data_IF_691006430491
#
_entry.id   IF_691006430491
#
_cell.length_a   1.000
_cell.length_b   1.000
_cell.length_c   1.000
_cell.angle_alpha   90.00
_cell.angle_beta   90.00
_cell.angle_gamma   90.00
#
_symmetry.space_group_name_H-M   'P 1'
#
loop_
_entity.id
_entity.type
_entity.pdbx_description
1 polymer ?
#
# COMPACT_ATOMS: atom_id res chain seq x y z
N UNK A 1 -0.22 -10.93 -8.71
CA UNK A 1 0.86 -10.71 -9.61
C UNK A 1 2.21 -11.57 -9.13
N UNK A 2 1.89 -11.98 -8.27
CA UNK A 2 2.85 -12.84 -7.36
C UNK A 2 3.49 -14.19 -7.74
N UNK A 3 4.52 -14.84 -7.87
CA UNK A 3 4.72 -15.94 -8.46
C UNK A 3 6.03 -16.33 -7.55
N UNK A 4 6.69 -17.94 -7.74
CA UNK A 4 7.82 -18.18 -7.48
C UNK A 4 8.81 -18.58 -8.30
N UNK A 5 9.92 -18.36 -8.19
CA UNK A 5 10.46 -17.50 -6.49
C UNK A 5 9.89 -16.18 -6.48
N UNK A 6 9.04 -15.66 -5.13
CA UNK A 6 9.03 -14.81 -5.37
C UNK A 6 9.47 -13.19 -5.62
N UNK A 7 10.71 -12.94 -4.61
CA UNK A 7 11.46 -11.52 -5.46
C UNK A 7 11.57 -11.13 -6.48
N UNK A 8 11.33 -12.39 -7.65
CA UNK A 8 11.95 -12.36 -9.06
C UNK A 8 10.46 -12.19 -9.55
N UNK A 9 9.04 -11.97 -8.98
CA UNK A 9 7.50 -11.75 -9.43
C UNK A 9 7.99 -9.92 -9.64
N UNK A 10 6.55 -10.06 -10.51
CA UNK A 10 6.21 -8.69 -11.10
C UNK A 10 5.97 -7.59 -10.32
N UNK A 11 5.00 -8.02 -9.24
CA UNK A 11 4.36 -7.59 -7.97
C UNK A 11 6.39 -6.69 -7.03
N UNK A 12 6.59 -7.53 -6.40
CA UNK A 12 8.20 -7.07 -6.38
C UNK A 12 9.10 -6.29 -6.88
N UNK A 13 9.62 -6.85 -8.13
CA UNK A 13 10.23 -5.52 -8.93
C UNK A 13 9.45 -4.84 -9.41
N UNK A 14 8.27 -4.39 -9.55
CA UNK A 14 8.10 -3.42 -10.12
C UNK A 14 8.02 -1.91 -8.90
N UNK A 15 7.34 -2.71 -7.36
CA UNK A 15 7.37 -1.75 -6.44
C UNK A 15 8.59 -1.60 -5.63
N UNK A 16 9.53 -2.16 -6.16
CA UNK A 16 11.02 -2.03 -5.78
C UNK A 16 11.37 -0.65 -6.47
N UNK A 17 11.49 -1.01 -7.68
CA UNK A 17 11.42 -0.11 -8.91
C UNK A 17 10.75 1.38 -8.38
N UNK A 18 9.38 0.92 -8.46
CA UNK A 18 8.60 2.21 -7.52
C UNK A 18 9.29 2.88 -6.46
N UNK A 19 9.82 2.28 -5.57
CA UNK A 19 10.55 2.80 -4.38
C UNK A 19 11.92 3.89 -4.56
N UNK A 20 12.77 2.57 -5.52
CA UNK A 20 14.02 3.36 -5.37
C UNK A 20 13.83 4.58 -6.64
N UNK A 21 14.40 5.73 -5.74
CA UNK A 21 14.28 6.49 -6.22
C UNK A 21 15.23 7.24 -7.74
N UNK A 22 15.03 6.11 -8.36
CA UNK A 22 15.95 6.12 -10.15
C UNK A 22 15.30 6.20 -11.09
N UNK A 23 14.45 7.11 -11.51
CA UNK A 23 13.63 8.04 -12.23
C UNK A 23 13.92 6.24 -13.63
N UNK A 24 14.99 6.35 -14.05
CA UNK A 24 15.64 5.85 -15.56
C UNK A 24 15.34 4.06 -15.17
N UNK A 25 15.04 3.78 -14.15
CA UNK A 25 15.13 2.56 -14.10
C UNK A 25 13.28 1.87 -14.11
N UNK A 26 12.59 3.11 -14.25
CA UNK A 26 10.72 3.17 -14.27
C UNK A 26 10.68 2.99 -15.66
N UNK A 27 11.49 3.54 -16.62
CA UNK A 27 10.96 3.75 -18.01
C UNK A 27 10.39 2.53 -18.93
N UNK A 28 11.14 1.86 -18.14
CA UNK A 28 10.49 -0.49 -18.90
C UNK A 28 9.12 -0.14 -18.46
N UNK A 29 8.27 0.46 -18.09
CA UNK A 29 7.35 0.14 -16.64
C UNK A 29 6.23 1.28 -17.24
N UNK A 30 7.08 2.31 -17.86
CA UNK A 30 5.51 3.16 -18.05
C UNK A 30 4.57 3.17 -18.79
N UNK A 31 4.17 2.17 -19.99
CA UNK A 31 3.58 1.49 -20.99
C UNK A 31 2.58 0.58 -19.83
N UNK A 32 3.13 -0.28 -19.14
CA UNK A 32 2.47 -0.82 -18.16
C UNK A 32 1.78 -0.13 -16.93
N UNK A 33 2.29 0.98 -16.31
CA UNK A 33 1.92 1.88 -14.89
C UNK A 33 0.61 2.97 -15.64
N UNK A 34 0.89 3.03 -16.53
CA UNK A 34 -0.25 4.17 -17.76
C UNK A 34 -1.54 2.75 -17.70
N UNK A 35 -1.43 1.50 -18.90
CA UNK A 35 -2.18 0.81 -18.43
C UNK A 35 -2.96 0.17 -17.58
N UNK A 36 -2.58 -0.03 -16.14
CA UNK A 36 -3.00 -0.95 -14.83
C UNK A 36 -3.29 0.12 -14.45
N UNK A 37 -2.80 1.64 -14.13
CA UNK A 37 -3.64 2.93 -13.56
C UNK A 37 -4.90 2.93 -14.60
N UNK A 38 -4.50 3.13 -15.45
CA UNK A 38 -5.99 3.89 -16.74
C UNK A 38 -7.11 2.51 -15.85
N UNK A 39 -6.67 1.45 -15.79
CA UNK A 39 -7.22 0.18 -15.98
C UNK A 39 -8.13 -0.08 -14.65
N UNK A 40 -7.24 0.76 -13.46
CA UNK A 40 -8.24 0.47 -12.15
C UNK A 40 -8.59 2.02 -11.78
N UNK A 41 -8.36 3.37 -12.63
CA UNK A 41 -9.33 4.38 -12.60
C UNK A 41 -10.76 4.06 -13.23
N UNK A 42 -10.98 3.01 -13.54
CA UNK A 42 -12.52 2.52 -13.68
C UNK A 42 -13.24 1.92 -12.98
N UNK A 43 -12.55 1.25 -12.28
CA UNK A 43 -13.09 0.80 -11.12
C UNK A 43 -13.56 1.74 -9.90
N UNK A 44 -14.65 1.29 -9.32
CA UNK A 44 -15.14 2.46 -8.40
C UNK A 44 -14.43 2.49 -7.18
N UNK A 45 -14.16 3.74 -6.58
CA UNK A 45 -13.06 4.07 -5.30
C UNK A 45 -13.72 3.62 -4.15
N UNK A 46 -13.41 2.88 -3.32
CA UNK A 46 -14.17 2.31 -1.74
C UNK A 46 -13.14 3.30 -0.76
N UNK A 47 -14.45 4.16 -0.08
CA UNK A 47 -13.46 4.77 1.29
C UNK A 47 -13.65 4.10 2.58
N UNK A 48 -12.93 3.18 2.99
CA UNK A 48 -12.54 2.48 3.95
C UNK A 48 -11.40 2.28 4.73
N UNK A 49 -11.45 2.03 6.80
CA UNK A 49 -10.46 1.69 6.63
C UNK A 49 -10.16 0.48 6.70
N UNK A 50 -8.12 0.65 6.07
CA UNK A 50 -7.48 -0.49 5.45
C UNK A 50 -6.14 -1.01 6.49
N UNK A 51 -6.00 -2.12 6.90
CA UNK A 51 -4.74 -2.08 7.53
C UNK A 51 -3.66 -3.32 6.55
N UNK A 52 -2.40 -2.59 7.46
CA UNK A 52 -1.31 -3.61 6.53
C UNK A 52 -0.21 -3.94 7.80
N UNK A 53 -0.04 -5.08 7.78
CA UNK A 53 1.11 -5.34 8.66
C UNK A 53 2.60 -5.37 8.09
N UNK A 54 3.52 -4.98 8.42
CA UNK A 54 4.91 -4.86 8.46
C UNK A 54 6.06 -5.38 9.19
N UNK A 55 6.80 -6.67 8.81
CA UNK A 55 7.86 -6.87 9.71
C UNK A 55 9.10 -6.36 9.74
N UNK A 56 9.09 -4.96 10.30
CA UNK A 56 10.18 -4.12 10.04
C UNK A 56 10.18 -2.92 11.29
N UNK A 57 11.00 -2.35 11.33
CA UNK A 57 11.43 -0.89 12.27
C UNK A 57 11.69 0.01 11.58
N UNK A 58 10.19 0.68 11.18
CA UNK A 58 10.39 2.26 10.21
C UNK A 58 9.44 2.91 11.15
N UNK A 59 9.64 2.99 12.49
CA UNK A 59 8.75 3.92 13.41
C UNK A 59 9.38 5.26 12.91
N UNK A 60 10.63 5.36 13.13
CA UNK A 60 11.34 6.78 13.14
C UNK A 60 11.35 7.69 11.49
N UNK A 61 10.57 6.82 11.05
CA UNK A 61 10.23 7.47 9.13
C UNK A 61 8.41 8.10 10.07
N UNK A 62 7.49 7.89 10.78
CA UNK A 62 6.62 8.12 11.08
C UNK A 62 6.38 8.67 12.22
N UNK A 63 6.56 10.02 12.30
CA UNK A 63 6.05 11.08 13.48
C UNK A 63 4.54 11.97 13.40
N UNK A 64 3.97 11.69 14.41
CA UNK A 64 2.71 12.38 14.21
C UNK A 64 2.58 13.71 14.03
N UNK A 65 1.68 14.02 12.81
CA UNK A 65 1.28 15.54 11.97
C UNK A 65 2.36 15.12 10.58
N UNK A 66 2.98 14.15 10.54
CA UNK A 66 4.50 14.44 9.62
C UNK A 66 3.29 14.11 7.82
N UNK A 67 3.74 14.06 7.09
CA UNK A 67 3.31 13.61 6.33
C UNK A 67 3.94 12.59 5.10
N UNK A 68 3.64 11.80 4.80
CA UNK A 68 4.58 10.14 4.27
C UNK A 68 3.83 10.21 2.74
N UNK A 69 4.57 9.57 1.76
CA UNK A 69 4.32 9.09 0.36
C UNK A 69 4.35 7.89 0.40
N UNK A 70 3.34 6.88 -0.26
CA UNK A 70 3.52 5.86 -0.51
C UNK A 70 3.72 5.39 -2.08
N UNK A 71 5.11 5.63 -2.80
CA UNK A 71 5.70 5.35 -3.68
C UNK A 71 5.21 3.88 -4.78
N UNK A 72 4.56 2.99 -4.04
CA UNK A 72 4.69 1.50 -4.32
C UNK A 72 3.25 1.41 -4.19
N UNK A 73 2.75 0.26 -5.33
CA UNK A 73 1.08 0.06 -4.82
C UNK A 73 1.44 -0.73 -4.02
N UNK A 74 0.04 -0.92 -3.30
CA UNK A 74 -0.27 -1.71 -2.10
C UNK A 74 -1.47 -2.32 -2.08
N UNK A 75 -1.31 -3.44 -2.30
CA UNK A 75 -2.26 -4.47 -2.24
C UNK A 75 -2.32 -4.73 -0.26
N UNK A 76 -3.28 -5.22 -0.25
CA UNK A 76 -4.19 -4.97 1.33
C UNK A 76 -5.35 -5.97 1.32
N UNK A 77 -5.79 -6.61 2.37
CA UNK A 77 -6.46 -7.23 2.65
C UNK A 77 -7.81 -6.55 3.77
N UNK A 78 -8.78 -6.60 3.33
CA UNK A 78 -9.83 -5.98 4.10
C UNK A 78 -10.10 -6.51 5.57
N UNK A 79 -9.64 -8.04 6.09
CA UNK A 79 -9.91 -8.06 7.32
C UNK A 79 -8.64 -8.04 8.05
N UNK A 80 -8.96 -7.61 9.31
CA UNK A 80 -7.65 -7.40 10.20
C UNK A 80 -7.03 -8.90 10.71
N UNK A 81 -8.24 -9.90 10.60
CA UNK A 81 -7.41 -11.38 11.08
C UNK A 81 -6.39 -12.08 10.16
N UNK A 82 -6.56 -11.72 9.10
CA UNK A 82 -5.41 -12.27 8.16
C UNK A 82 -4.45 -11.16 8.68
N UNK A 83 -4.05 -10.57 9.46
CA UNK A 83 -2.58 -10.42 10.42
C UNK A 83 -2.08 -10.92 11.24
N UNK A 84 -3.24 -12.07 11.83
CA UNK A 84 -2.67 -12.98 12.78
C UNK A 84 -1.79 -13.66 11.99
N UNK A 85 -1.38 -14.06 10.50
CA UNK A 85 -0.63 -15.25 9.63
C UNK A 85 0.66 -14.58 9.82
N UNK A 86 1.33 -15.55 10.24
CA UNK A 86 3.20 -15.43 10.41
C UNK A 86 3.73 -14.62 8.83
N UNK A 87 3.23 -14.72 7.77
CA UNK A 87 3.79 -13.86 6.42
C UNK A 87 3.53 -12.26 6.72
N UNK A 88 1.85 -12.24 7.02
CA UNK A 88 2.20 -10.43 7.29
C UNK A 88 2.29 -9.94 8.60
N UNK A 89 1.81 -9.54 9.64
CA UNK A 89 2.41 -9.13 10.62
C UNK A 89 2.88 -10.30 11.95
N UNK A 90 1.98 -10.99 12.47
CA UNK A 90 2.35 -12.49 13.16
C UNK A 90 2.21 -11.74 14.48
N UNK A 91 3.13 -12.98 15.60
CA UNK A 91 2.82 -12.14 17.04
C UNK A 91 4.14 -11.44 17.55
N UNK A 92 5.26 -11.99 17.03
CA UNK A 92 6.90 -11.58 17.16
C UNK A 92 7.84 -10.69 16.72
N UNK A 93 8.66 -10.21 17.01
CA UNK A 93 9.45 -9.63 16.24
C UNK A 93 9.00 -8.15 16.14
N UNK A 94 9.86 -7.16 15.72
CA UNK A 94 9.77 -5.76 15.42
C UNK A 94 8.21 -5.38 14.46
N UNK A 95 7.74 -4.80 14.38
CA UNK A 95 6.75 -5.00 13.44
C UNK A 95 5.49 -3.77 13.42
N UNK A 96 5.00 -3.18 12.86
CA UNK A 96 3.99 -1.71 12.26
C UNK A 96 2.92 -2.44 12.17
N UNK A 97 1.74 -2.06 12.51
CA UNK A 97 0.20 -2.34 12.17
C UNK A 97 -0.23 -1.25 11.60
N UNK A 98 -0.16 -0.75 10.29
CA UNK A 98 -0.83 0.24 9.67
C UNK A 98 -2.14 0.37 9.92
N UNK A 99 -2.94 1.05 10.44
CA UNK A 99 -4.34 1.31 10.34
C UNK A 99 -4.68 2.78 8.82
N UNK A 100 -4.86 2.39 8.12
CA UNK A 100 -5.24 3.92 6.82
C UNK A 100 -6.81 3.86 6.90
N UNK A 101 -7.07 5.56 6.72
CA UNK A 101 -8.34 5.53 6.54
C UNK A 101 -8.21 6.45 5.07
N UNK A 102 -8.52 5.74 3.95
CA UNK A 102 -8.60 5.78 2.73
C UNK A 102 -9.93 6.05 1.68
N UNK A 103 -9.56 7.03 0.60
CA UNK A 103 -10.76 6.74 0.00
C UNK A 103 -10.64 6.54 -1.61
N UNK A 104 -9.03 6.22 -1.72
CA UNK A 104 -9.22 6.07 -2.93
C UNK A 104 -8.72 4.48 -3.72
N UNK A 105 -8.99 3.71 -2.64
CA UNK A 105 -9.12 2.50 -2.39
C UNK A 105 -9.61 1.60 -4.06
N UNK A 106 -9.04 0.75 -4.79
CA UNK A 106 -9.87 -0.10 -5.72
C UNK A 106 -9.76 -1.45 -5.05
N UNK A 107 -10.73 -1.64 -5.14
CA UNK A 107 -11.74 -3.16 -5.00
C UNK A 107 -11.17 -3.77 -6.12
N UNK A 108 -10.31 -5.02 -6.14
CA UNK A 108 -9.66 -5.59 -7.16
C UNK A 108 -10.41 -7.18 -6.87
N UNK A 109 -11.34 -7.34 -6.21
CA UNK A 109 -11.34 -8.99 -5.67
C UNK A 109 -11.64 -9.79 -6.92
N UNK A 110 -12.42 -8.86 -8.07
CA UNK A 110 -12.84 -10.03 -8.81
C UNK A 110 -11.58 -9.80 -10.12
N UNK A 111 -10.46 -9.38 -9.69
CA UNK A 111 -9.85 -9.14 -10.84
C UNK A 111 -8.48 -9.76 -10.34
N UNK A 112 -8.13 -10.40 -9.18
CA UNK A 112 -7.65 -10.95 -8.46
C UNK A 112 -7.21 -12.66 -8.48
N UNK A 113 -6.15 -13.13 -8.79
CA UNK A 113 -6.31 -14.62 -8.46
C UNK A 113 -6.74 -15.00 -7.71
N UNK A 114 -6.46 -14.52 -6.25
CA UNK A 114 -7.18 -14.78 -5.03
C UNK A 114 -8.29 -14.16 -4.40
N UNK A 115 -9.07 -14.58 -4.95
CA UNK A 115 -10.60 -13.75 -4.71
C UNK A 115 -10.90 -14.04 -3.28
N UNK A 116 -10.50 -14.98 -2.30
CA UNK A 116 -10.77 -14.75 -1.17
C UNK A 116 -10.53 -13.76 -0.29
N UNK A 117 -9.30 -13.25 -0.78
CA UNK A 117 -8.21 -11.89 -0.23
C UNK A 117 -8.92 -10.54 0.02
N UNK A 118 -10.42 -10.24 -0.29
CA UNK A 118 -10.77 -9.12 -0.61
C UNK A 118 -10.28 -7.80 -0.58
N UNK A 119 -9.11 -8.18 -1.61
CA UNK A 119 -7.96 -7.20 -1.94
C UNK A 119 -8.67 -6.27 -2.48
N UNK A 120 -7.62 -4.81 -1.49
CA UNK A 120 -7.96 -3.80 -1.72
C UNK A 120 -6.85 -3.50 -2.41
N UNK A 121 -6.61 -2.19 -3.34
CA UNK A 121 -5.26 -1.94 -4.08
C UNK A 121 -5.45 -0.37 -3.93
N UNK A 122 -4.23 0.29 -3.55
CA UNK A 122 -4.05 1.52 -3.55
C UNK A 122 -3.14 1.61 -4.58
N UNK A 123 -3.01 2.58 -5.51
CA UNK A 123 -2.60 3.52 -6.63
C UNK A 123 -0.75 3.35 -5.78
N UNK A 124 0.15 3.60 -6.38
CA UNK A 124 1.47 4.69 -6.21
C UNK A 124 1.02 5.71 -5.99
N UNK A 125 2.20 6.28 -5.75
CA UNK A 125 2.09 7.77 -5.13
C UNK A 125 0.97 8.22 -4.41
N UNK A 126 0.43 7.94 -3.33
CA UNK A 126 -0.53 8.02 -2.42
C UNK A 126 0.21 9.21 -1.11
N UNK A 127 -0.29 10.03 -0.73
CA UNK A 127 -0.11 10.63 0.47
C UNK A 127 -0.80 10.21 1.53
N UNK A 128 -0.06 10.47 2.41
CA UNK A 128 -0.54 10.53 4.09
C UNK A 128 -0.09 11.21 4.99
N UNK A 129 -1.13 11.51 5.91
CA UNK A 129 -1.25 12.04 7.21
C UNK A 129 -0.68 11.33 8.24
N UNK A 130 0.55 11.02 8.98
CA UNK A 130 0.67 10.30 10.39
C UNK A 130 -0.46 10.93 11.55
N UNK A 131 -1.80 10.66 11.61
CA UNK A 131 -2.81 11.23 12.47
C UNK A 131 -2.70 10.33 14.31
N UNK A 132 -1.80 9.16 14.35
CA UNK A 132 -1.98 8.64 15.78
C UNK A 132 -0.61 7.48 15.06
N UNK A 133 0.31 7.44 16.57
CA UNK A 133 1.71 6.32 16.80
C UNK A 133 1.26 5.78 17.98
N UNK A 134 0.88 4.77 18.27
CA UNK A 134 1.02 3.93 19.54
C UNK A 134 1.95 2.59 19.87
N UNK A 135 2.75 2.54 20.83
CA UNK A 135 3.37 1.48 20.91
C UNK A 135 2.73 0.95 21.83
N UNK A 136 2.78 -0.54 20.95
CA UNK A 136 1.73 -1.46 22.16
C UNK A 136 2.80 -2.95 23.15
N UNK A 137 4.55 -2.31 23.06
CA UNK A 137 5.08 -3.39 23.35
C UNK A 137 5.37 -4.38 23.14
N UNK A 138 6.48 -5.41 23.10
CA UNK A 138 6.62 -6.72 22.40
C UNK A 138 6.76 -5.90 21.01
N UNK A 139 7.86 -5.37 20.54
CA UNK A 139 7.91 -4.95 19.08
C UNK A 139 7.18 -4.39 18.34
N UNK A 140 5.63 -4.71 18.99
CA UNK A 140 4.62 -4.15 17.99
C UNK A 140 4.37 -2.04 18.45
N UNK A 141 3.97 -1.94 16.97
CA UNK A 141 3.48 -0.77 17.25
C UNK A 141 2.17 -0.26 16.09
N UNK A 142 1.16 0.56 16.73
CA UNK A 142 0.66 0.89 15.53
C UNK A 142 0.39 2.20 15.05
N UNK A 143 0.27 2.58 13.57
CA UNK A 143 0.47 3.76 13.16
C UNK A 143 -0.90 3.87 12.68
N UNK A 144 -1.48 4.92 12.76
CA UNK A 144 -2.62 5.58 12.15
C UNK A 144 -2.48 6.80 11.24
N UNK A 145 -2.76 6.37 9.75
CA UNK A 145 -2.23 7.28 8.43
C UNK A 145 -4.29 7.53 7.97
N UNK A 146 -4.04 8.72 7.78
CA UNK A 146 -5.18 9.55 6.88
C UNK A 146 -4.68 9.54 5.60
N UNK A 147 -5.33 9.30 4.36
CA UNK A 147 -5.29 9.55 3.22
C UNK A 147 -5.67 11.11 2.96
N UNK A 148 -4.49 11.39 2.15
CA UNK A 148 -4.62 12.90 1.73
C UNK A 148 -4.47 13.33 0.60
N UNK A 149 -5.36 14.72 0.32
CA UNK A 149 -4.90 14.41 -0.96
C UNK A 149 -3.77 15.57 -1.53
N UNK A 150 -2.58 15.29 -2.25
CA UNK A 150 -1.60 16.12 -2.71
C UNK A 150 -2.04 17.34 -3.03
N UNK A 151 -1.33 18.36 -2.43
CA UNK A 151 -1.66 19.75 -3.77
C UNK A 151 -1.20 19.86 -5.09
N UNK A 152 -0.44 19.07 -5.65
CA UNK A 152 0.01 18.48 -6.77
C UNK A 152 -0.05 16.71 -6.86
N UNK A 153 -1.72 16.77 -8.05
CA UNK A 153 -1.77 14.81 -8.38
C UNK A 153 -0.74 14.69 -8.81
N UNK A 154 0.16 13.63 -8.20
CA UNK A 154 1.37 13.05 -8.22
C UNK A 154 0.66 11.80 -9.70
N UNK A 155 -0.66 11.52 -9.88
CA UNK A 155 -0.90 10.79 -10.71
C UNK A 155 -1.90 11.81 -11.65
N UNK A 156 -2.07 12.65 -12.86
CA UNK A 156 -3.61 13.03 -13.53
C UNK A 156 -4.70 11.89 -13.63
N UNK A 157 -5.55 11.38 -12.80
CA UNK A 157 -6.58 11.24 -13.14
C UNK A 157 -7.45 11.96 -13.78
N UNK A 158 -7.63 11.07 -15.22
CA UNK A 158 -8.67 11.81 -16.15
C UNK A 158 -10.23 11.20 -15.18
N UNK A 159 -10.79 12.81 -15.10
CA UNK A 159 -12.34 12.85 -14.62
C UNK A 159 -13.01 12.44 -15.98
N UNK A 160 -14.04 11.03 -15.67
CA UNK A 160 -15.04 10.40 -16.36
C UNK A 160 -15.86 11.53 -16.80
#
# INVERSE_FOLDING_TARGET
MEWEPYEKSFYVILNTTLRASIRKELKPWFLYLRLIINALQKLPSTSRTIYRGIKANLTPQYSRGSTVVWWSFSSRTLSIETLNNERFLGKKGSRILFSIECDSGKNIRSHSFYAEEDEVLLLPARQFEVIGCLDQGNGLQIIQLRETQPKFLLIKLNSS
#
